data_IF_612977171133
#
_entry.id   IF_612977171133
#
_cell.length_a   1.000
_cell.length_b   1.000
_cell.length_c   1.000
_cell.angle_alpha   90.00
_cell.angle_beta   90.00
_cell.angle_gamma   90.00
#
_symmetry.space_group_name_H-M   'P 1'
#
loop_
_entity.id
_entity.type
_entity.pdbx_description
1 polymer ?
#
# COMPACT_ATOMS: atom_id res chain seq x y z
N UNK A 1 3.23 10.82 -8.44
CA UNK A 1 2.41 10.05 -7.26
C UNK A 1 3.70 9.49 -5.95
N UNK A 2 2.49 8.79 -5.03
CA UNK A 2 3.27 9.09 -3.90
C UNK A 2 3.49 7.41 -3.62
N UNK A 3 4.52 7.08 -2.89
CA UNK A 3 5.00 5.58 -2.92
C UNK A 3 4.60 5.45 -0.94
N UNK A 4 3.78 4.52 -0.80
CA UNK A 4 4.10 4.04 0.96
C UNK A 4 4.66 2.42 1.16
N UNK A 5 5.08 2.63 2.27
CA UNK A 5 6.02 1.40 2.68
C UNK A 5 5.53 1.09 4.08
N UNK A 6 5.10 -0.17 4.18
CA UNK A 6 5.38 -1.19 5.37
C UNK A 6 6.44 -1.09 6.06
N UNK A 7 6.05 -1.04 7.38
CA UNK A 7 7.43 -0.12 8.63
C UNK A 7 7.72 -1.47 8.80
N UNK A 8 7.41 -2.94 8.85
CA UNK A 8 7.82 -3.91 9.27
C UNK A 8 8.83 -4.66 8.05
N UNK A 9 8.03 -5.12 6.84
CA UNK A 9 8.76 -6.00 5.40
C UNK A 9 8.89 -4.95 4.23
N UNK A 10 9.23 -3.73 4.30
CA UNK A 10 9.28 -2.82 3.46
C UNK A 10 8.63 -2.86 2.14
N UNK A 11 7.67 -4.00 3.01
CA UNK A 11 6.62 -3.70 1.07
C UNK A 11 6.17 -2.56 0.97
N UNK A 12 6.35 -2.06 -1.06
CA UNK A 12 5.73 -0.80 -0.97
C UNK A 12 4.29 -0.64 -2.06
N UNK A 13 3.60 0.20 -1.98
CA UNK A 13 2.66 0.45 -2.59
C UNK A 13 2.21 1.67 -3.10
N UNK A 14 2.79 1.94 -4.51
CA UNK A 14 3.58 2.59 -5.42
C UNK A 14 1.74 3.39 -6.33
N UNK A 15 1.37 4.17 -5.53
CA UNK A 15 -0.07 4.51 -6.88
C UNK A 15 0.18 4.56 -8.01
N UNK A 16 1.30 4.90 -8.81
CA UNK A 16 1.14 4.73 -10.71
C UNK A 16 1.46 3.60 -11.26
N UNK A 17 1.95 2.21 -10.27
CA UNK A 17 1.88 0.95 -10.64
C UNK A 17 1.05 0.31 -10.08
N UNK A 18 0.18 0.64 -8.75
CA UNK A 18 -1.27 -0.16 -8.21
C UNK A 18 -0.69 -1.08 -7.43
N UNK A 19 -1.75 -2.23 -7.47
CA UNK A 19 -1.08 -3.48 -6.80
C UNK A 19 -1.83 -4.17 -7.50
N UNK A 20 -2.38 -4.70 -8.72
CA UNK A 20 -3.31 -5.33 -9.39
C UNK A 20 -3.52 -6.64 -8.46
N UNK A 21 -2.34 -7.57 -7.77
CA UNK A 21 -2.84 -8.72 -7.43
C UNK A 21 -3.39 -9.11 -5.91
N UNK A 22 -3.72 -7.04 -5.55
CA UNK A 22 -4.84 -6.98 -4.85
C UNK A 22 -5.62 -6.50 -4.86
N UNK A 23 -5.82 -6.20 -6.22
CA UNK A 23 -7.03 -5.34 -6.78
C UNK A 23 -7.33 -4.06 -6.75
N UNK A 24 -5.89 -3.82 -6.88
CA UNK A 24 -5.63 -2.07 -7.07
C UNK A 24 -4.75 -1.68 -8.32
N UNK A 25 -5.77 -1.35 -9.53
CA UNK A 25 -5.25 -0.74 -10.64
C UNK A 25 -4.16 0.34 -10.78
N UNK A 26 -3.24 0.65 -11.74
CA UNK A 26 -2.21 1.69 -11.71
C UNK A 26 -2.85 2.74 -11.76
N UNK A 27 -2.44 3.43 -10.92
CA UNK A 27 -3.07 4.73 -10.71
C UNK A 27 -3.92 5.08 -9.56
N UNK A 28 -4.22 3.89 -8.74
CA UNK A 28 -5.25 4.16 -7.55
C UNK A 28 -4.11 4.91 -6.36
N UNK A 29 -5.25 5.89 -5.98
CA UNK A 29 -5.20 6.76 -4.97
C UNK A 29 -4.81 5.88 -3.46
N UNK A 30 -4.02 6.32 -2.46
CA UNK A 30 -3.86 5.74 -1.40
C UNK A 30 -5.34 5.75 -0.83
N UNK A 31 -5.42 6.99 -1.03
CA UNK A 31 -7.54 7.36 -0.04
C UNK A 31 -8.17 6.23 -0.69
N UNK A 32 -8.06 5.91 -1.66
CA UNK A 32 -8.86 4.59 -2.16
C UNK A 32 -8.98 2.69 -1.76
N UNK A 33 -7.98 3.03 -1.15
CA UNK A 33 -7.03 2.04 -0.39
C UNK A 33 -8.17 1.66 0.89
N UNK A 34 -8.46 0.49 0.98
CA UNK A 34 -9.50 0.46 2.36
C UNK A 34 -8.89 0.63 3.40
N UNK A 35 -9.16 1.14 5.10
CA UNK A 35 -8.27 1.26 5.81
C UNK A 35 -8.24 0.32 6.67
N UNK A 36 -8.89 -0.98 6.41
CA UNK A 36 -8.24 -2.29 7.11
C UNK A 36 -7.90 -3.17 5.63
N UNK A 37 -7.47 -2.54 4.88
CA UNK A 37 -6.32 -3.60 3.91
C UNK A 37 -5.12 -3.67 4.72
N UNK A 38 -4.75 -4.82 4.91
CA UNK A 38 -3.48 -4.65 5.51
C UNK A 38 -2.10 -5.49 4.18
N UNK A 39 -0.73 -5.71 4.84
CA UNK A 39 0.53 -5.37 4.16
C UNK A 39 -0.01 -7.16 3.78
N UNK A 40 0.16 -7.44 2.37
CA UNK A 40 -0.02 -8.64 2.24
C UNK A 40 1.15 -9.54 1.81
N UNK A 41 2.34 -8.83 2.32
CA UNK A 41 3.93 -9.90 2.47
C UNK A 41 3.97 -10.54 4.13
N UNK A 42 4.02 -9.18 4.75
CA UNK A 42 4.23 -9.52 6.28
C UNK A 42 2.34 -9.95 7.22
N UNK A 43 1.79 -9.21 6.78
CA UNK A 43 0.24 -9.34 7.38
C UNK A 43 0.08 -9.08 8.65
N UNK A 44 0.80 -8.31 9.39
CA UNK A 44 1.02 -7.68 10.48
C UNK A 44 0.70 -6.45 10.63
N UNK A 45 0.47 -5.48 9.64
CA UNK A 45 0.47 -3.91 9.52
C UNK A 45 -0.89 -3.59 8.56
N UNK A 46 -1.94 -3.11 9.04
CA UNK A 46 -2.57 -2.12 8.29
C UNK A 46 -2.51 -0.69 7.83
N UNK A 47 -2.82 -0.81 6.29
CA UNK A 47 -3.11 0.53 5.47
C UNK A 47 -2.34 1.75 6.59
N UNK A 48 -3.19 2.22 7.77
CA UNK A 48 -3.01 3.23 8.84
C UNK A 48 -1.34 3.29 9.31
N UNK A 49 -0.83 2.42 9.11
CA UNK A 49 0.67 1.40 10.01
C UNK A 49 1.79 2.21 9.15
N UNK A 50 1.04 2.34 7.22
CA UNK A 50 2.08 2.64 6.15
C UNK A 50 2.76 4.12 6.16
N UNK A 51 3.95 3.87 5.87
CA UNK A 51 4.18 5.49 6.01
C UNK A 51 4.76 5.65 4.27
N UNK A 52 4.76 7.37 3.72
CA UNK A 52 4.67 7.59 3.41
C UNK A 52 6.37 7.87 3.02
N UNK A 53 7.02 7.18 1.81
CA UNK A 53 8.39 7.49 1.33
C UNK A 53 8.51 8.13 0.37
N UNK A 54 7.10 8.38 -0.33
CA UNK A 54 8.03 9.10 -1.74
C UNK A 54 6.91 9.83 -2.73
#
# INVERSE_FOLDING_TARGET
MSVFQCPVCDYRFDEAVGDPAEGFDPGTPWSEVPDDWFCPDCGVRDKVDFELVG
#
